data_IF_521408093959
#
_entry.id   IF_521408093959
#
_cell.length_a   1.000
_cell.length_b   1.000
_cell.length_c   1.000
_cell.angle_alpha   90.00
_cell.angle_beta   90.00
_cell.angle_gamma   90.00
#
_symmetry.space_group_name_H-M   'P 1'
#
loop_
_entity.id
_entity.type
_entity.pdbx_description
1 polymer ?
#
# COMPACT_ATOMS: atom_id res chain seq x y z
N UNK A 1 -17.37 28.06 12.01
CA UNK A 1 -16.09 27.69 13.15
C UNK A 1 -16.02 26.05 12.88
N UNK A 2 -15.92 25.56 12.04
CA UNK A 2 -15.91 23.22 12.36
C UNK A 2 -15.43 23.04 12.95
N UNK A 3 -15.48 22.67 14.39
CA UNK A 3 -14.76 22.01 15.40
C UNK A 3 -14.78 20.58 14.86
N UNK A 4 -13.71 19.63 15.42
CA UNK A 4 -13.17 18.65 15.03
C UNK A 4 -14.91 17.76 15.39
N UNK A 5 -14.96 16.35 14.61
CA UNK A 5 -15.87 15.63 15.52
C UNK A 5 -15.10 14.90 16.34
N UNK A 6 -16.00 14.60 17.48
CA UNK A 6 -15.34 13.77 19.41
C UNK A 6 -14.59 12.60 18.63
N UNK A 7 -13.87 12.53 19.60
CA UNK A 7 -13.55 10.46 19.27
C UNK A 7 -14.94 9.61 19.21
N UNK A 8 -16.07 9.57 20.10
CA UNK A 8 -17.50 9.12 19.28
C UNK A 8 -18.00 9.25 18.33
N UNK A 9 -17.75 10.87 17.47
CA UNK A 9 -18.22 10.59 16.13
C UNK A 9 -17.57 9.69 15.19
N UNK A 10 -16.31 9.13 15.34
CA UNK A 10 -15.34 9.07 14.66
C UNK A 10 -15.63 7.30 14.56
N UNK A 11 -16.24 6.68 16.20
CA UNK A 11 -16.61 5.66 15.94
C UNK A 11 -17.46 5.05 15.17
N UNK A 12 -18.32 6.25 14.21
CA UNK A 12 -20.03 6.56 14.05
C UNK A 12 -19.26 6.11 12.17
N UNK A 13 -18.14 6.61 11.89
CA UNK A 13 -17.56 6.86 10.91
C UNK A 13 -16.64 5.38 10.06
N UNK A 14 -16.60 4.37 11.61
CA UNK A 14 -16.03 3.49 11.37
C UNK A 14 -16.45 2.41 11.10
N UNK A 15 -17.77 2.54 11.78
CA UNK A 15 -18.87 1.41 11.79
C UNK A 15 -19.20 0.46 10.93
N UNK A 16 -18.58 1.19 9.90
CA UNK A 16 -18.94 -0.05 8.63
C UNK A 16 -17.50 -0.46 8.20
N UNK A 17 -16.33 -0.57 8.63
CA UNK A 17 -15.31 -1.15 8.42
C UNK A 17 -15.09 -1.95 8.83
N UNK A 18 -14.98 -3.29 8.82
CA UNK A 18 -14.84 -4.91 10.21
C UNK A 18 -12.93 -4.51 10.65
N UNK A 19 -12.82 -3.80 11.62
CA UNK A 19 -11.42 -3.53 11.93
C UNK A 19 -11.18 -4.92 12.30
N UNK A 20 -12.13 -6.09 13.10
CA UNK A 20 -11.87 -7.27 13.47
C UNK A 20 -10.98 -7.92 12.13
N UNK A 21 -11.90 -7.63 10.86
CA UNK A 21 -11.75 -8.43 10.02
C UNK A 21 -10.41 -8.48 9.09
N UNK A 22 -9.86 -7.17 9.50
CA UNK A 22 -8.30 -5.99 9.10
C UNK A 22 -7.27 -7.06 10.36
N UNK A 23 -7.62 -7.02 11.26
CA UNK A 23 -6.91 -7.54 12.56
C UNK A 23 -6.58 -9.14 11.94
N UNK A 24 -7.38 -10.42 12.56
CA UNK A 24 -7.76 -11.45 11.39
C UNK A 24 -6.67 -11.42 10.27
N UNK A 25 -6.76 -10.19 9.41
CA UNK A 25 -5.96 -10.86 7.85
C UNK A 25 -4.08 -10.51 8.60
N UNK A 26 -4.45 -9.48 9.50
CA UNK A 26 -2.74 -9.06 9.90
C UNK A 26 -2.60 -10.52 10.69
N UNK A 27 -3.13 -10.73 11.38
CA UNK A 27 -2.93 -11.87 12.66
C UNK A 27 -3.12 -13.58 12.06
N UNK A 28 -2.96 -13.66 10.64
CA UNK A 28 -2.91 -14.80 10.41
C UNK A 28 -1.65 -15.48 10.39
N UNK A 29 -1.60 -16.82 10.30
CA UNK A 29 -0.45 -17.40 9.86
C UNK A 29 -0.19 -17.63 8.37
N UNK A 30 1.09 -17.84 7.60
CA UNK A 30 1.13 -18.04 6.77
C UNK A 30 2.41 -19.02 6.44
N UNK A 31 2.78 -19.71 5.08
CA UNK A 31 3.72 -20.23 4.86
C UNK A 31 4.26 -19.82 3.20
N UNK A 32 5.88 -19.47 3.24
CA UNK A 32 6.75 -18.99 2.26
C UNK A 32 7.82 -20.00 1.80
N UNK A 33 7.33 -20.94 0.85
CA UNK A 33 8.48 -21.68 0.52
C UNK A 33 9.91 -20.69 -0.34
N UNK A 34 10.91 -21.38 0.24
CA UNK A 34 12.08 -20.73 0.08
C UNK A 34 13.07 -22.15 -0.94
N UNK A 35 12.47 -21.91 -2.24
CA UNK A 35 13.02 -22.67 -3.10
C UNK A 35 14.47 -22.61 -3.73
N UNK A 36 15.42 -23.54 -3.58
CA UNK A 36 16.75 -23.03 -3.90
C UNK A 36 17.21 -24.35 -4.37
N UNK A 37 18.77 -24.55 -4.83
CA UNK A 37 19.36 -25.62 -4.98
C UNK A 37 20.48 -25.41 -3.88
N UNK A 38 20.96 -24.25 -3.04
CA UNK A 38 21.99 -24.52 -2.14
C UNK A 38 20.66 -23.90 -1.05
N UNK A 39 21.00 -25.26 0.46
CA UNK A 39 20.11 -24.82 1.73
C UNK A 39 20.60 -23.19 2.24
N UNK A 40 21.97 -23.13 1.91
CA UNK A 40 22.89 -22.50 2.54
C UNK A 40 22.14 -20.71 1.71
N UNK A 41 21.59 -20.75 0.86
CA UNK A 41 20.94 -19.60 0.08
C UNK A 41 19.39 -19.29 0.38
N UNK A 42 18.98 -20.41 0.76
CA UNK A 42 17.21 -20.13 1.00
C UNK A 42 17.63 -19.86 2.73
N UNK A 43 18.78 -20.46 3.26
CA UNK A 43 18.34 -20.40 4.74
C UNK A 43 18.74 -18.35 4.89
N UNK A 44 19.99 -17.94 4.30
CA UNK A 44 20.35 -16.58 4.17
C UNK A 44 19.08 -15.49 3.87
N UNK A 45 18.60 -15.80 2.65
CA UNK A 45 17.31 -15.51 1.93
C UNK A 45 16.31 -15.00 3.30
N UNK A 46 16.09 -16.01 3.78
CA UNK A 46 15.07 -16.29 5.32
C UNK A 46 15.52 -15.43 6.36
N UNK A 47 16.85 -14.99 6.85
CA UNK A 47 16.91 -14.69 7.97
C UNK A 47 17.12 -13.06 7.57
N UNK A 48 17.61 -12.92 5.87
CA UNK A 48 17.28 -11.63 5.04
C UNK A 48 15.87 -10.83 5.52
N UNK A 49 14.79 -11.95 5.04
CA UNK A 49 13.58 -11.43 4.69
C UNK A 49 12.45 -11.31 6.28
N UNK A 50 13.57 -11.85 7.04
CA UNK A 50 12.74 -11.77 8.67
C UNK A 50 12.44 -10.57 9.37
N UNK A 51 13.96 -9.95 9.47
CA UNK A 51 14.52 -8.90 10.29
C UNK A 51 15.68 -8.43 10.44
N UNK A 52 15.70 -7.75 11.15
CA UNK A 52 17.18 -7.32 11.49
C UNK A 52 18.21 -8.54 12.03
N UNK A 53 17.51 -9.08 12.93
CA UNK A 53 18.50 -10.33 13.90
C UNK A 53 19.01 -11.46 13.21
N UNK A 54 18.47 -11.44 11.61
CA UNK A 54 18.75 -12.42 10.87
C UNK A 54 18.67 -13.48 10.57
N UNK A 55 18.15 -14.03 11.77
CA UNK A 55 17.31 -15.23 11.82
C UNK A 55 16.16 -15.48 11.30
N UNK A 56 16.31 -16.80 10.42
CA UNK A 56 14.90 -17.01 9.91
C UNK A 56 13.80 -17.41 10.80
N UNK A 57 12.40 -16.61 10.12
CA UNK A 57 11.19 -16.70 10.72
C UNK A 57 10.70 -18.02 10.33
N UNK A 58 9.77 -19.37 11.31
CA UNK A 58 9.61 -20.40 11.05
C UNK A 58 8.55 -20.31 9.69
N UNK A 59 8.13 -19.52 9.48
CA UNK A 59 6.97 -19.29 8.59
C UNK A 59 7.57 -19.16 6.62
N UNK A 60 8.80 -19.28 6.62
CA UNK A 60 9.58 -19.10 5.56
C UNK A 60 10.57 -20.67 6.01
N UNK A 61 10.16 -21.17 4.55
CA UNK A 61 10.13 -22.70 4.36
C UNK A 61 11.83 -22.54 4.06
N UNK A 62 12.38 -23.66 4.11
CA UNK A 62 13.71 -23.85 3.02
C UNK A 62 13.24 -24.98 2.04
N UNK A 63 13.64 -25.07 0.85
CA UNK A 63 12.77 -26.44 0.33
C UNK A 63 13.79 -26.64 -0.80
N UNK A 64 14.49 -27.65 -1.31
CA UNK A 64 14.73 -27.73 -2.40
C UNK A 64 13.76 -28.37 -3.63
N UNK A 65 14.47 -27.93 -4.89
CA UNK A 65 13.57 -28.14 -6.06
C UNK A 65 12.61 -29.58 -5.98
N UNK A 66 13.62 -30.70 -5.93
CA UNK A 66 12.58 -31.84 -5.79
C UNK A 66 11.47 -31.94 -4.66
N UNK A 67 12.03 -31.65 -3.45
CA UNK A 67 10.49 -31.63 -2.38
C UNK A 67 9.56 -30.63 -2.42
N UNK A 68 10.22 -29.22 -2.97
CA UNK A 68 9.12 -28.33 -3.72
C UNK A 68 8.19 -28.87 -4.90
N UNK A 69 8.78 -29.62 -5.51
CA UNK A 69 7.21 -30.48 -6.54
C UNK A 69 6.44 -30.91 -5.61
N UNK A 70 7.09 -32.12 -4.45
CA UNK A 70 6.25 -32.93 -4.22
C UNK A 70 5.15 -32.66 -3.21
N UNK A 71 5.71 -31.45 -2.52
CA UNK A 71 4.79 -30.38 -1.41
C UNK A 71 4.01 -29.41 -1.97
N UNK A 72 4.27 -29.32 -3.29
CA UNK A 72 3.35 -28.15 -4.23
C UNK A 72 2.05 -28.59 -4.45
N UNK A 73 1.20 -29.15 -4.08
CA UNK A 73 -0.31 -29.29 -3.66
C UNK A 73 -0.57 -29.98 -2.51
N UNK A 74 0.09 -29.67 -1.69
CA UNK A 74 -0.38 -29.83 -0.33
C UNK A 74 -1.44 -28.77 0.30
N UNK A 75 -2.00 -27.77 -0.47
CA UNK A 75 -2.26 -26.61 -0.01
C UNK A 75 -2.46 -26.06 0.92
N UNK A 76 -0.71 -26.18 2.05
CA UNK A 76 -0.45 -24.93 2.80
C UNK A 76 0.25 -23.98 2.60
N UNK A 77 0.66 -24.18 1.33
CA UNK A 77 2.01 -23.04 0.65
C UNK A 77 1.02 -21.68 0.27
N UNK A 78 0.84 -20.30 0.64
CA UNK A 78 0.41 -19.13 0.42
C UNK A 78 1.17 -18.10 -0.77
N UNK A 79 2.45 -18.37 -0.65
CA UNK A 79 3.68 -17.97 -1.64
C UNK A 79 4.93 -18.56 -1.81
N UNK A 80 5.63 -18.81 -3.09
CA UNK A 80 6.74 -19.30 -3.14
C UNK A 80 8.07 -18.71 -3.46
N UNK A 81 9.00 -18.14 -3.24
CA UNK A 81 9.99 -17.32 -3.96
C UNK A 81 11.44 -18.62 -4.28
N UNK A 82 11.89 -18.62 -5.48
CA UNK A 82 12.16 -19.13 -6.67
C UNK A 82 13.85 -18.54 -6.48
N UNK A 83 14.87 -18.97 -5.85
CA UNK A 83 16.11 -18.43 -5.87
C UNK A 83 17.28 -18.88 -7.06
N UNK A 84 17.24 -18.15 -7.99
CA UNK A 84 18.06 -18.56 -9.26
C UNK A 84 19.74 -17.91 -9.31
N UNK A 85 20.70 -18.83 -9.00
CA UNK A 85 22.10 -17.91 -9.12
C UNK A 85 22.20 -17.43 -10.25
N UNK A 86 21.61 -17.38 -11.44
CA UNK A 86 21.77 -16.88 -12.80
C UNK A 86 20.12 -16.66 -13.13
N UNK A 87 20.06 -15.05 -14.45
CA UNK A 87 19.18 -14.87 -15.02
C UNK A 87 17.57 -15.52 -15.25
N UNK A 88 18.18 -16.83 -16.00
CA UNK A 88 17.40 -18.05 -16.16
C UNK A 88 17.50 -19.18 -15.26
N UNK A 89 16.37 -19.54 -14.67
CA UNK A 89 16.64 -20.67 -14.02
C UNK A 89 17.27 -22.14 -14.28
N UNK A 90 17.93 -22.91 -13.32
CA UNK A 90 18.11 -24.26 -13.85
C UNK A 90 16.27 -25.35 -14.17
N UNK A 91 16.90 -25.99 -14.57
CA UNK A 91 15.69 -26.72 -15.25
C UNK A 91 15.36 -27.50 -14.06
N UNK A 92 15.55 -27.89 -13.22
CA UNK A 92 15.13 -28.19 -11.65
C UNK A 92 14.36 -27.01 -10.64
N UNK A 93 14.63 -25.72 -10.82
CA UNK A 93 14.31 -24.86 -10.08
C UNK A 93 12.67 -24.53 -11.46
N UNK A 94 12.88 -24.56 -12.12
CA UNK A 94 11.64 -24.30 -13.02
C UNK A 94 10.58 -25.32 -12.99
N UNK A 95 10.86 -26.64 -13.17
CA UNK A 95 10.00 -27.79 -13.10
C UNK A 95 9.72 -27.96 -11.29
N UNK A 96 9.87 -27.17 -10.48
CA UNK A 96 9.50 -26.43 -9.23
C UNK A 96 8.52 -25.14 -9.55
N UNK A 97 9.19 -24.26 -9.95
CA UNK A 97 8.34 -23.41 -10.01
C UNK A 97 6.79 -23.57 -10.76
N UNK A 98 6.55 -24.46 -12.07
CA UNK A 98 6.03 -25.06 -12.37
C UNK A 98 4.80 -26.00 -11.66
N UNK A 99 5.30 -26.83 -10.92
CA UNK A 99 4.22 -27.82 -9.88
C UNK A 99 3.82 -26.76 -9.25
N UNK A 100 4.24 -25.18 -8.72
CA UNK A 100 4.15 -24.65 -7.89
C UNK A 100 2.57 -23.46 -8.49
N UNK A 101 3.06 -23.05 -9.65
CA UNK A 101 2.05 -22.91 -10.41
C UNK A 101 0.82 -23.00 -10.53
N UNK A 102 1.13 -24.52 -11.34
CA UNK A 102 -0.12 -25.68 -11.35
C UNK A 102 -0.98 -25.88 -10.28
N UNK A 103 -0.48 -25.79 -8.75
CA UNK A 103 -1.25 -25.92 -7.73
C UNK A 103 -1.60 -24.35 -7.19
N UNK A 104 -1.42 -23.35 -8.04
CA UNK A 104 -1.78 -22.35 -7.89
C UNK A 104 -1.73 -21.52 -6.91
N UNK A 105 0.17 -21.57 -5.88
CA UNK A 105 0.88 -20.96 -5.49
C UNK A 105 1.05 -20.07 -6.20
N UNK A 106 1.29 -18.38 -6.25
CA UNK A 106 2.39 -17.54 -6.46
C UNK A 106 3.95 -17.63 -6.68
N UNK A 107 4.51 -17.90 -7.56
CA UNK A 107 5.45 -17.89 -7.67
C UNK A 107 6.34 -16.52 -7.99
N UNK A 108 7.42 -15.72 -6.92
CA UNK A 108 8.68 -15.02 -7.08
C UNK A 108 9.78 -15.24 -7.51
N UNK A 109 10.52 -14.51 -8.31
CA UNK A 109 11.64 -15.11 -8.64
C UNK A 109 13.07 -14.07 -8.27
N UNK A 110 14.05 -14.70 -7.65
CA UNK A 110 14.91 -13.84 -7.12
C UNK A 110 16.37 -14.11 -7.64
N UNK A 111 16.76 -13.80 -8.93
CA UNK A 111 17.91 -13.91 -9.57
C UNK A 111 18.53 -12.92 -9.15
N UNK A 112 20.33 -13.53 -8.94
CA UNK A 112 21.04 -13.10 -7.97
C UNK A 112 22.66 -13.15 -8.82
N UNK A 113 23.17 -13.01 -8.54
CA UNK A 113 25.12 -12.61 -9.30
C UNK A 113 24.81 -12.14 -10.75
N UNK A 114 23.57 -11.61 -11.59
CA UNK A 114 23.48 -11.00 -12.61
C UNK A 114 22.74 -9.26 -12.21
N UNK A 115 23.29 -8.31 -12.78
CA UNK A 115 23.14 -7.00 -12.03
C UNK A 115 22.71 -6.80 -13.44
N UNK A 116 22.14 -7.54 -14.78
CA UNK A 116 21.63 -7.17 -16.02
C UNK A 116 20.03 -6.33 -15.89
N UNK A 117 19.65 -5.50 -16.79
CA UNK A 117 18.66 -5.17 -16.00
C UNK A 117 17.66 -6.16 -16.64
N UNK A 118 17.96 -7.24 -17.18
CA UNK A 118 17.19 -8.08 -18.38
C UNK A 118 16.86 -9.38 -16.89
N UNK A 119 18.11 -8.81 -16.49
CA UNK A 119 17.29 -10.65 -14.73
C UNK A 119 16.01 -9.90 -14.32
N UNK A 120 15.88 -8.57 -14.10
CA UNK A 120 14.91 -8.33 -13.57
C UNK A 120 13.70 -8.25 -13.96
N UNK A 121 13.57 -8.67 -15.66
CA UNK A 121 12.37 -8.67 -16.23
C UNK A 121 11.70 -9.83 -16.20
N UNK A 122 10.29 -9.34 -15.57
CA UNK A 122 9.35 -11.03 -15.20
C UNK A 122 9.10 -11.87 -16.53
N UNK A 123 9.28 -13.00 -15.94
CA UNK A 123 9.16 -14.43 -17.04
C UNK A 123 7.79 -14.89 -17.09
N UNK A 124 7.23 -15.69 -18.03
CA UNK A 124 5.88 -15.97 -18.02
C UNK A 124 5.99 -16.83 -17.24
N UNK A 125 4.87 -16.85 -16.72
CA UNK A 125 3.99 -17.50 -15.00
C UNK A 125 5.33 -16.93 -13.49
N UNK A 126 5.77 -16.16 -13.86
CA UNK A 126 6.12 -15.62 -12.69
C UNK A 126 4.89 -14.49 -11.96
N UNK A 127 4.56 -14.21 -11.08
CA UNK A 127 4.05 -13.66 -10.17
C UNK A 127 4.50 -12.05 -9.89
N UNK A 128 6.09 -11.88 -9.88
CA UNK A 128 6.88 -10.85 -9.73
C UNK A 128 8.56 -11.45 -10.07
N UNK A 129 9.34 -10.69 -9.95
CA UNK A 129 11.12 -10.66 -10.15
C UNK A 129 11.86 -9.76 -9.81
N UNK A 130 12.47 -10.20 -8.95
CA UNK A 130 14.32 -9.05 -8.96
C UNK A 130 15.40 -9.54 -9.39
N UNK A 131 16.51 -8.89 -9.24
CA UNK A 131 17.40 -8.96 -9.53
C UNK A 131 18.43 -8.33 -8.96
N UNK A 132 18.85 -9.09 -7.95
CA UNK A 132 19.98 -8.62 -6.86
C UNK A 132 21.65 -9.00 -6.99
N UNK A 133 22.50 -8.05 -6.58
CA UNK A 133 23.92 -8.21 -6.98
C UNK A 133 24.76 -9.55 -6.22
N UNK A 134 24.14 -10.02 -5.22
CA UNK A 134 24.08 -10.93 -3.77
C UNK A 134 23.10 -11.18 -3.18
N UNK A 135 23.18 -11.84 -2.58
CA UNK A 135 21.64 -12.24 -1.16
C UNK A 135 22.15 -11.50 0.03
N UNK A 136 22.11 -10.32 0.03
CA UNK A 136 23.12 -9.54 1.10
C UNK A 136 22.26 -8.80 1.60
N UNK A 137 22.34 -8.11 2.41
CA UNK A 137 21.12 -6.72 3.23
C UNK A 137 21.04 -5.77 2.16
N UNK A 138 21.63 -5.50 1.03
CA UNK A 138 21.92 -4.57 0.18
C UNK A 138 20.37 -5.02 -1.09
N UNK A 139 20.36 -6.42 -1.04
CA UNK A 139 19.28 -6.65 -2.00
C UNK A 139 17.38 -7.03 -1.64
N UNK A 140 17.47 -6.63 0.44
CA UNK A 140 16.72 -7.28 0.79
C UNK A 140 15.36 -5.70 0.09
N UNK A 141 15.43 -4.62 -0.26
CA UNK A 141 14.63 -3.58 -0.70
C UNK A 141 13.88 -4.37 -2.15
N UNK A 142 14.87 -4.83 -2.99
CA UNK A 142 14.24 -5.33 -4.18
C UNK A 142 13.35 -6.90 -3.57
N UNK A 143 14.25 -7.54 -3.08
CA UNK A 143 13.67 -8.96 -2.75
C UNK A 143 11.88 -8.54 -2.07
N UNK A 144 12.18 -7.68 -0.94
CA UNK A 144 10.84 -6.95 -0.11
C UNK A 144 9.84 -6.72 -1.00
N UNK A 145 10.36 -5.94 -2.15
CA UNK A 145 9.28 -5.37 -3.06
C UNK A 145 8.95 -6.97 -4.08
N UNK A 146 9.49 -7.63 -4.89
CA UNK A 146 9.18 -9.14 -5.50
C UNK A 146 8.26 -9.31 -4.54
N UNK A 147 8.57 -10.09 -3.16
CA UNK A 147 7.51 -10.46 -2.46
C UNK A 147 6.27 -10.12 -2.41
N UNK A 148 5.79 -8.61 -1.72
CA UNK A 148 4.79 -7.74 -1.93
C UNK A 148 3.68 -7.89 -3.44
N UNK A 149 5.10 -7.76 -4.35
CA UNK A 149 4.13 -7.65 -5.86
C UNK A 149 3.23 -9.22 -5.69
N UNK A 150 3.95 -9.95 -5.82
CA UNK A 150 3.53 -11.42 -5.60
C UNK A 150 2.59 -11.62 -5.15
N UNK A 151 2.43 -11.68 -3.41
CA UNK A 151 1.39 -11.96 -2.48
C UNK A 151 0.41 -11.44 -3.20
N UNK A 152 -0.64 -12.26 -2.84
CA UNK A 152 -1.98 -12.14 -3.00
C UNK A 152 -2.72 -10.38 -1.99
N UNK A 153 -3.45 -10.06 -2.36
CA UNK A 153 -3.98 -8.89 -1.20
C UNK A 153 -4.42 -9.35 0.43
N UNK A 154 -5.12 -10.55 0.39
CA UNK A 154 -5.17 -10.59 1.84
C UNK A 154 -4.29 -11.61 2.92
N UNK A 155 -2.48 -11.63 2.33
CA UNK A 155 -1.75 -12.20 2.60
C UNK A 155 -0.53 -11.03 2.99
N UNK A 156 -0.85 -9.53 2.07
CA UNK A 156 0.37 -8.68 2.71
C UNK A 156 0.31 -8.10 3.70
N UNK A 157 -0.29 -8.00 4.32
CA UNK A 157 -0.67 -7.14 5.72
C UNK A 157 -0.27 -8.42 6.61
N UNK A 158 -0.01 -10.09 6.28
CA UNK A 158 0.37 -10.92 7.46
C UNK A 158 1.86 -10.68 7.42
N UNK A 159 1.99 -10.82 6.15
CA UNK A 159 3.51 -10.92 5.39
C UNK A 159 4.20 -9.79 6.31
N UNK A 160 3.86 -8.53 6.04
CA UNK A 160 4.52 -7.15 6.37
C UNK A 160 4.30 -6.87 8.11
N UNK A 161 3.79 -7.76 8.66
CA UNK A 161 3.50 -7.59 9.97
C UNK A 161 4.90 -8.59 10.45
N UNK A 162 4.94 -9.25 10.04
CA UNK A 162 5.72 -10.57 10.81
C UNK A 162 7.08 -10.65 9.81
N UNK A 163 7.43 -10.23 9.04
CA UNK A 163 8.65 -9.76 8.01
C UNK A 163 9.10 -8.35 7.70
N UNK A 164 10.08 -7.82 8.60
CA UNK A 164 10.45 -5.95 8.82
C UNK A 164 10.54 -5.56 7.44
N UNK A 165 11.21 -6.22 6.73
CA UNK A 165 11.48 -5.81 5.58
C UNK A 165 10.15 -5.12 4.51
N UNK A 166 9.33 -6.11 4.91
CA UNK A 166 7.65 -5.96 4.13
C UNK A 166 6.83 -5.23 4.49
N UNK A 167 7.29 -4.20 5.23
CA UNK A 167 6.77 -3.47 6.15
C UNK A 167 6.61 -2.06 5.13
N UNK A 168 7.89 -1.43 4.29
CA UNK A 168 8.16 -0.43 3.79
C UNK A 168 7.74 -0.95 2.36
N UNK A 169 7.55 -1.56 1.56
CA UNK A 169 6.57 -2.17 0.08
C UNK A 169 5.16 -1.45 0.96
N UNK A 170 4.70 -2.68 2.06
CA UNK A 170 3.33 -2.49 2.36
C UNK A 170 2.70 -1.10 2.67
N UNK A 171 3.35 -0.48 3.49
CA UNK A 171 3.40 0.85 3.70
C UNK A 171 3.36 2.11 2.55
N UNK A 172 4.43 1.90 1.81
CA UNK A 172 4.44 2.91 0.22
C UNK A 172 3.08 2.46 0.05
N UNK A 173 2.38 0.84 -0.59
CA UNK A 173 1.09 1.10 -1.18
C UNK A 173 0.13 1.33 -0.76
N UNK A 174 -0.67 1.00 0.96
CA UNK A 174 -1.69 1.79 1.63
C UNK A 174 -1.30 2.99 1.22
N UNK A 175 -0.31 3.95 1.47
CA UNK A 175 -0.57 4.83 1.90
C UNK A 175 -0.85 6.05 -0.01
N UNK A 176 -0.25 5.49 -0.71
CA UNK A 176 -0.23 5.60 -2.42
C UNK A 176 -1.59 5.37 -2.92
N UNK A 177 -2.16 4.28 -2.57
CA UNK A 177 -3.67 3.83 -2.91
C UNK A 177 -4.68 4.26 -1.97
N UNK A 178 -4.71 4.85 -0.96
CA UNK A 178 -5.51 5.97 -0.16
C UNK A 178 -5.13 6.92 -0.93
N UNK A 179 -4.35 7.44 -1.19
CA UNK A 179 -4.24 8.88 -1.45
C UNK A 179 -5.23 9.06 -2.91
N UNK A 180 -4.71 8.23 -3.59
CA UNK A 180 -5.19 7.85 -4.95
C UNK A 180 -7.10 8.53 -5.40
N UNK A 181 -7.47 6.82 -3.85
CA UNK A 181 -8.82 6.46 -3.65
C UNK A 181 -9.26 7.95 -3.19
N UNK A 182 -8.54 9.01 -2.31
CA UNK A 182 -9.54 10.08 -1.79
C UNK A 182 -8.91 11.31 -2.93
N UNK A 183 -8.26 11.06 -3.66
CA UNK A 183 -7.81 12.10 -4.78
C UNK A 183 -8.91 12.29 -5.51
N UNK A 184 -9.15 11.10 -6.27
CA UNK A 184 -10.81 10.35 -7.05
C UNK A 184 -12.18 10.72 -6.62
N UNK A 185 -12.11 10.22 -5.64
CA UNK A 185 -13.39 11.12 -4.60
C UNK A 185 -13.27 12.61 -4.81
N UNK A 186 -12.33 13.34 -4.34
CA UNK A 186 -12.61 14.70 -4.22
C UNK A 186 -12.76 15.56 -5.88
N UNK A 187 -12.68 14.36 -6.83
CA UNK A 187 -12.87 14.36 -8.31
C UNK A 187 -14.33 14.61 -8.53
N UNK A 188 -14.83 13.31 -8.09
CA UNK A 188 -16.10 13.16 -8.38
C UNK A 188 -16.87 14.08 -8.02
N UNK A 189 -17.06 14.18 -6.67
CA UNK A 189 -17.54 15.04 -5.82
C UNK A 189 -17.62 16.82 -6.10
N UNK A 190 -16.34 17.48 -6.55
CA UNK A 190 -15.81 18.60 -7.43
C UNK A 190 -16.29 18.46 -8.91
N UNK A 191 -16.89 17.51 -9.41
CA UNK A 191 -17.25 17.55 -10.32
C UNK A 191 -19.14 17.82 -10.40
N UNK A 192 -19.42 16.94 -9.38
CA UNK A 192 -21.08 16.90 -8.64
C UNK A 192 -21.16 18.07 -8.39
N UNK A 193 -20.58 19.02 -7.69
CA UNK A 193 -20.61 20.35 -7.26
C UNK A 193 -20.43 21.82 -8.48
N UNK A 194 -20.19 20.98 -9.45
CA UNK A 194 -19.78 22.16 -10.60
C UNK A 194 -21.01 22.12 -10.96
N UNK A 195 -21.99 20.90 -11.38
CA UNK A 195 -23.37 21.08 -11.78
C UNK A 195 -24.30 21.39 -10.87
N UNK A 196 -24.94 22.77 -11.38
CA UNK A 196 -26.10 23.43 -10.58
C UNK A 196 -27.16 22.68 -10.11
N UNK A 197 -27.28 21.75 -10.76
CA UNK A 197 -28.79 20.64 -9.72
C UNK A 197 -29.12 19.52 -8.81
N UNK A 198 -27.20 20.08 -8.25
CA UNK A 198 -27.22 18.93 -7.45
C UNK A 198 -27.13 20.03 -5.20
N UNK A 199 -28.14 20.95 -4.84
CA UNK A 199 -27.97 21.33 -3.86
C UNK A 199 -27.82 20.40 -2.90
N UNK A 200 -26.69 19.95 -2.65
CA UNK A 200 -26.12 18.87 -1.55
C UNK A 200 -24.63 19.63 -1.04
N UNK A 201 -24.88 19.51 0.05
CA UNK A 201 -23.50 19.95 0.78
C UNK A 201 -22.74 19.02 0.86
N UNK A 202 -22.04 18.67 -0.27
CA UNK A 202 -20.64 17.66 -0.81
C UNK A 202 -19.59 17.84 0.55
N UNK A 203 -19.33 18.38 0.89
CA UNK A 203 -18.02 19.06 1.95
C UNK A 203 -18.16 18.18 3.25
N UNK A 204 -19.35 18.00 4.02
CA UNK A 204 -19.02 17.10 4.91
C UNK A 204 -18.85 15.66 4.64
N UNK A 205 -19.71 15.30 3.27
CA UNK A 205 -19.71 13.98 3.54
C UNK A 205 -18.34 13.43 2.50
N UNK A 206 -17.67 14.20 1.78
CA UNK A 206 -16.22 14.53 2.08
C UNK A 206 -15.43 14.46 3.31
N UNK A 207 -15.38 15.17 4.27
CA UNK A 207 -14.47 15.23 5.07
C UNK A 207 -14.95 13.56 5.42
N UNK A 208 -16.04 12.99 5.67
CA UNK A 208 -16.64 12.06 6.60
C UNK A 208 -15.82 10.39 5.88
N UNK A 209 -16.10 10.56 4.42
CA UNK A 209 -15.24 9.47 3.83
C UNK A 209 -13.78 9.52 3.77
N UNK A 210 -13.00 10.52 3.59
CA UNK A 210 -11.89 10.50 3.02
C UNK A 210 -11.12 10.27 4.82
N UNK A 211 -11.59 10.75 5.70
CA UNK A 211 -11.32 10.71 6.79
C UNK A 211 -11.32 9.03 7.50
N UNK A 212 -12.32 8.48 7.24
CA UNK A 212 -12.18 6.87 7.17
C UNK A 212 -11.09 6.25 6.52
N UNK A 213 -10.79 6.42 5.28
CA UNK A 213 -10.22 5.88 4.83
C UNK A 213 -8.51 6.06 5.06
N UNK A 214 -8.08 7.47 5.37
CA UNK A 214 -7.01 7.74 6.31
C UNK A 214 -6.69 6.57 7.61
N UNK A 215 -8.11 6.22 8.31
CA UNK A 215 -7.75 6.17 9.63
C UNK A 215 -8.07 4.13 9.08
N UNK A 216 -9.00 4.03 8.73
CA UNK A 216 -8.45 2.36 8.31
C UNK A 216 -6.95 2.13 7.34
N UNK A 217 -6.61 2.85 6.76
CA UNK A 217 -5.16 2.58 5.87
C UNK A 217 -3.94 2.89 7.30
N UNK A 218 -4.25 4.06 8.10
CA UNK A 218 -3.50 3.97 9.58
C UNK A 218 -3.83 2.71 10.49
N UNK A 219 -4.44 2.44 10.48
CA UNK A 219 -4.69 0.84 11.14
C UNK A 219 -4.29 -0.25 10.90
N UNK A 220 -4.55 -0.14 9.52
CA UNK A 220 -3.46 -1.09 9.08
C UNK A 220 -2.02 -1.15 9.03
N UNK A 221 -1.40 0.34 8.74
CA UNK A 221 -0.06 0.56 9.29
C UNK A 221 0.60 -0.36 10.24
N UNK A 222 -0.39 0.52 12.00
CA UNK A 222 -0.28 -0.05 13.15
C UNK A 222 -0.24 -1.17 13.27
N UNK A 223 -0.79 -1.86 13.12
CA UNK A 223 -1.06 -3.74 12.79
C UNK A 223 0.51 -4.22 12.40
N UNK A 224 0.35 -3.45 10.79
CA UNK A 224 1.61 -4.32 9.85
C UNK A 224 2.88 -3.81 10.59
N UNK A 225 3.52 -3.06 11.79
CA UNK A 225 4.43 -2.31 12.42
C UNK A 225 4.60 -3.49 13.69
N UNK A 226 3.30 -4.18 14.02
CA UNK A 226 3.51 -5.10 15.21
C UNK A 226 2.89 -4.79 16.48
N UNK A 227 2.07 -3.51 16.45
CA UNK A 227 1.55 -2.55 17.58
C UNK A 227 0.69 -3.20 17.85
N UNK A 228 0.28 -3.18 19.14
CA UNK A 228 -0.83 -3.98 20.44
C UNK A 228 -1.77 -3.52 20.67
N UNK A 229 -2.78 -3.64 21.19
CA UNK A 229 -3.76 -2.88 21.33
C UNK A 229 -4.87 -3.24 21.12
N UNK A 230 -6.01 -3.07 21.60
CA UNK A 230 -7.40 -3.02 20.78
C UNK A 230 -7.21 -1.72 19.85
N UNK A 231 -8.26 -2.32 18.88
CA UNK A 231 -8.92 -0.94 17.64
C UNK A 231 -8.96 0.31 18.15
N UNK A 232 -9.72 0.54 19.25
CA UNK A 232 -9.74 1.77 20.27
C UNK A 232 -8.54 2.67 20.06
N UNK A 233 -7.80 1.61 20.74
CA UNK A 233 -6.31 2.40 21.69
C UNK A 233 -5.78 2.82 20.18
N UNK A 234 -5.38 1.82 19.41
CA UNK A 234 -4.60 1.64 18.40
C UNK A 234 -5.46 3.43 17.44
N UNK A 235 -6.30 3.15 17.06
CA UNK A 235 -7.14 4.42 16.02
C UNK A 235 -6.83 5.73 17.41
N UNK A 236 -7.12 5.59 18.95
CA UNK A 236 -6.90 6.74 19.28
C UNK A 236 -5.49 7.19 19.68
N UNK A 237 -4.32 6.55 19.20
CA UNK A 237 -3.31 6.57 18.89
C UNK A 237 -3.12 7.62 17.88
N UNK A 238 -3.30 6.79 16.62
CA UNK A 238 -3.14 7.18 15.24
C UNK A 238 -3.64 9.19 15.08
N UNK A 239 -4.90 8.98 15.81
CA UNK A 239 -5.10 10.64 16.07
C UNK A 239 -4.69 11.64 16.76
N UNK A 240 -4.13 11.39 17.69
CA UNK A 240 -2.34 11.65 18.44
C UNK A 240 -2.14 12.41 17.89
N UNK A 241 -1.27 11.31 17.22
CA UNK A 241 -0.13 11.53 15.52
C UNK A 241 -0.56 12.24 15.36
N UNK A 242 -1.46 12.38 14.21
CA UNK A 242 -2.17 13.21 13.30
C UNK A 242 -2.90 14.42 14.00
N UNK A 243 -2.57 14.85 15.08
CA UNK A 243 -2.43 16.00 15.73
C UNK A 243 -3.41 16.74 16.25
N UNK A 244 -4.49 16.05 16.83
CA UNK A 244 -5.75 16.40 17.62
C UNK A 244 -6.21 17.51 16.79
N UNK A 245 -6.19 17.76 15.17
CA UNK A 245 -6.89 18.53 14.20
C UNK A 245 -5.56 19.28 13.57
N UNK A 246 -4.46 19.60 13.85
CA UNK A 246 -3.57 20.82 12.90
C UNK A 246 -3.30 20.15 11.65
N UNK A 247 -3.25 18.88 11.10
CA UNK A 247 -3.11 18.61 9.67
C UNK A 247 -4.70 18.80 9.09
N UNK A 248 -5.31 18.69 9.78
CA UNK A 248 -6.80 18.97 9.26
C UNK A 248 -7.44 20.23 9.28
N UNK A 249 -6.86 21.40 10.24
CA UNK A 249 -7.27 22.94 9.80
C UNK A 249 -6.16 23.39 9.35
N UNK A 250 -5.17 22.52 8.62
CA UNK A 250 -4.53 23.13 7.61
C UNK A 250 -4.73 23.04 6.26
N UNK A 251 -5.67 21.43 6.33
CA UNK A 251 -6.31 21.32 4.85
C UNK A 251 -7.49 21.74 4.54
N UNK A 252 -8.09 21.81 5.81
CA UNK A 252 -9.74 22.60 5.57
C UNK A 252 -8.88 24.18 5.81
N UNK A 253 -8.59 24.84 6.18
CA UNK A 253 -8.33 26.64 5.60
C UNK A 253 -7.95 26.66 4.26
N UNK A 254 -7.02 25.78 3.66
CA UNK A 254 -6.67 25.61 2.36
C UNK A 254 -7.80 25.04 1.38
N UNK A 255 -9.14 24.15 2.07
CA UNK A 255 -9.94 23.84 1.11
C UNK A 255 -10.80 24.97 1.09
N UNK A 256 -11.25 26.00 2.17
CA UNK A 256 -12.08 27.05 2.58
C UNK A 256 -11.72 27.77 1.80
N UNK A 257 -10.62 28.26 1.25
CA UNK A 257 -10.24 29.85 0.12
C UNK A 257 -10.15 29.13 -1.13
N UNK A 258 -10.22 27.93 -1.66
CA UNK A 258 -10.47 27.54 -3.19
C UNK A 258 -11.90 27.17 -3.45
N UNK A 259 -12.38 27.53 -3.27
CA UNK A 259 -14.11 26.95 -3.39
C UNK A 259 -14.83 28.32 -4.94
N UNK A 260 -15.08 29.21 -4.53
CA UNK A 260 -15.33 29.76 -5.76
C UNK A 260 -14.04 30.47 -7.50
N UNK A 261 -13.16 30.44 -6.77
CA UNK A 261 -11.95 30.56 -8.02
C UNK A 261 -11.28 29.79 -8.69
N UNK A 262 -10.57 28.90 -7.76
CA UNK A 262 -9.65 28.05 -8.55
C UNK A 262 -9.33 26.48 -8.86
N UNK A 263 -10.92 26.04 -9.13
CA UNK A 263 -11.34 24.21 -10.06
C UNK A 263 -10.94 23.63 -9.10
N UNK A 264 -11.40 22.64 -10.27
CA UNK A 264 -11.28 20.97 -9.34
C UNK A 264 -9.52 20.41 -9.27
N UNK A 265 -8.82 21.04 -9.77
CA UNK A 265 -7.72 20.51 -9.69
C UNK A 265 -7.02 20.94 -8.05
N UNK A 266 -6.62 22.08 -6.96
CA UNK A 266 -6.89 22.20 -5.91
C UNK A 266 -7.08 21.16 -5.07
N UNK A 267 -8.74 20.89 -5.26
CA UNK A 267 -9.16 19.97 -4.05
C UNK A 267 -8.93 18.40 -4.12
N UNK A 268 -8.51 17.83 -5.65
CA UNK A 268 -8.15 16.41 -6.09
C UNK A 268 -6.57 16.38 -5.05
N UNK A 269 -5.58 17.83 -5.32
CA UNK A 269 -4.07 18.00 -4.85
C UNK A 269 -4.01 17.75 -3.48
N UNK A 270 -5.07 18.76 -2.96
CA UNK A 270 -5.09 18.97 -1.28
C UNK A 270 -5.26 17.59 -0.54
N UNK A 271 -6.19 16.47 -1.42
CA UNK A 271 -7.35 15.53 -0.69
C UNK A 271 -5.76 14.31 -1.11
N UNK A 272 -4.90 14.31 -2.31
CA UNK A 272 -4.18 13.31 -2.08
C UNK A 272 -3.07 13.82 -1.28
N UNK A 273 -2.23 15.16 -0.93
CA UNK A 273 -0.79 15.30 -0.47
C UNK A 273 -1.51 15.13 0.84
N UNK A 274 -2.87 15.48 1.55
CA UNK A 274 -3.04 15.42 2.85
C UNK A 274 -3.33 13.73 3.38
N UNK A 275 -3.74 13.03 2.72
CA UNK A 275 -3.52 11.29 2.76
C UNK A 275 -2.32 11.08 2.20
N UNK A 276 -1.20 11.47 2.08
CA UNK A 276 0.28 11.44 1.64
C UNK A 276 0.88 11.22 2.95
N UNK A 277 0.71 12.90 3.68
CA UNK A 277 0.83 13.72 4.63
C UNK A 277 0.74 12.42 6.08
N UNK A 278 -0.23 12.72 6.27
CA UNK A 278 -1.06 11.52 7.23
C UNK A 278 -0.07 10.58 7.40
N UNK A 279 -0.34 9.31 6.09
CA UNK A 279 0.78 8.24 6.04
C UNK A 279 1.86 8.22 6.96
N UNK A 280 3.00 9.06 5.92
CA UNK A 280 4.08 9.00 6.30
C UNK A 280 4.12 9.83 8.04
N UNK A 281 3.05 10.40 8.52
CA UNK A 281 3.46 10.94 9.76
C UNK A 281 2.63 9.43 10.62
N UNK A 282 2.24 8.64 10.53
CA UNK A 282 1.41 7.55 10.78
C UNK A 282 2.87 6.20 11.21
N UNK A 283 3.24 6.48 9.54
CA UNK A 283 4.56 5.64 9.24
C UNK A 283 5.82 5.82 10.88
N UNK A 284 6.30 6.86 10.49
CA UNK A 284 6.87 7.51 11.64
C UNK A 284 6.69 6.98 13.07
N UNK A 285 5.54 7.54 13.61
CA UNK A 285 4.78 7.05 14.74
C UNK A 285 4.87 5.42 15.00
N UNK A 286 4.77 4.76 13.98
CA UNK A 286 4.80 2.88 14.11
C UNK A 286 5.88 3.02 14.28
N UNK A 287 6.70 3.40 13.72
CA UNK A 287 8.34 2.88 13.62
C UNK A 287 9.42 3.49 14.89
N UNK A 288 9.15 4.60 15.84
CA UNK A 288 9.65 5.42 16.07
C UNK A 288 8.57 5.43 17.82
N UNK A 289 7.78 5.03 17.90
CA UNK A 289 6.44 5.71 19.03
C UNK A 289 6.68 6.49 19.39
N UNK A 290 7.01 7.73 18.50
CA UNK A 290 6.88 8.98 18.72
C UNK A 290 6.26 10.04 17.42
N UNK A 291 5.02 10.63 17.76
CA UNK A 291 4.50 11.56 17.02
C UNK A 291 5.56 12.50 16.00
N UNK A 292 5.76 12.97 14.79
CA UNK A 292 6.07 13.74 14.05
C UNK A 292 6.51 15.18 14.84
N UNK A 293 7.04 15.94 14.51
CA UNK A 293 6.97 17.13 14.73
C UNK A 293 6.17 18.04 14.20
N UNK A 294 5.50 18.96 14.50
CA UNK A 294 4.42 19.49 13.68
C UNK A 294 5.17 20.06 12.20
N UNK A 295 6.29 20.56 12.23
CA UNK A 295 7.71 21.20 11.17
C UNK A 295 7.61 20.40 10.33
N UNK A 296 7.76 19.09 10.49
CA UNK A 296 7.97 18.17 10.05
C UNK A 296 6.65 17.81 9.15
N UNK A 297 6.03 17.34 9.72
CA UNK A 297 4.63 17.13 9.17
C UNK A 297 4.16 18.00 7.73
N UNK A 298 4.23 18.98 8.40
CA UNK A 298 3.75 20.29 7.56
C UNK A 298 4.84 20.55 6.07
N UNK A 299 6.13 19.99 6.14
CA UNK A 299 7.44 19.86 5.38
C UNK A 299 6.92 18.64 4.36
N UNK A 300 6.49 17.54 4.68
CA UNK A 300 5.75 16.38 4.28
C UNK A 300 4.64 17.12 3.68
N UNK A 301 3.78 17.38 4.05
CA UNK A 301 2.67 18.06 3.28
C UNK A 301 2.93 18.53 1.78
N UNK A 302 4.12 19.84 2.36
CA UNK A 302 4.43 20.94 1.20
C UNK A 302 4.81 19.54 0.14
N UNK A 303 5.92 18.80 0.21
CA UNK A 303 6.57 17.97 -0.79
C UNK A 303 5.39 17.26 -1.41
N UNK A 304 4.60 17.06 -0.55
CA UNK A 304 3.29 15.64 -1.29
C UNK A 304 2.34 16.92 -2.12
N UNK A 305 1.88 17.99 -1.92
CA UNK A 305 1.22 19.08 -2.73
C UNK A 305 1.54 19.66 -3.85
N UNK A 306 3.11 19.05 -4.43
CA UNK A 306 3.59 19.71 -5.54
C UNK A 306 3.49 18.32 -6.36
N UNK A 307 3.71 17.19 -6.00
CA UNK A 307 3.36 16.06 -6.45
C UNK A 307 2.04 16.11 -6.73
N UNK A 308 1.15 15.86 -5.91
CA UNK A 308 -0.63 15.58 -5.88
C UNK A 308 -1.13 17.05 -7.00
N UNK A 309 -0.35 18.16 -7.29
CA UNK A 309 -1.08 18.66 -8.52
C UNK A 309 -0.85 17.94 -9.44
N UNK A 310 0.47 16.98 -9.72
CA UNK A 310 0.68 16.55 -11.29
C UNK A 310 -0.19 15.34 -11.51
N UNK A 311 -0.65 14.71 -10.36
CA UNK A 311 -1.60 13.79 -10.00
C UNK A 311 -2.97 14.39 -10.25
N UNK A 312 -3.40 15.32 -9.81
CA UNK A 312 -4.87 16.05 -9.75
C UNK A 312 -4.87 16.23 -11.37
N UNK A 313 -4.21 17.00 -12.08
CA UNK A 313 -3.87 17.12 -13.51
C UNK A 313 -3.68 16.12 -14.10
N UNK A 314 -3.47 14.96 -14.14
CA UNK A 314 -3.35 13.87 -15.06
C UNK A 314 -4.95 13.40 -14.86
N UNK A 315 -5.23 13.31 -13.22
CA UNK A 315 -6.70 12.52 -13.38
C UNK A 315 -8.34 13.56 -13.91
N UNK A 316 -7.97 15.06 -13.76
CA UNK A 316 -8.99 15.66 -14.42
C UNK A 316 -8.79 15.72 -16.41
N UNK A 317 -7.53 15.32 -16.43
CA UNK A 317 -7.15 15.39 -17.59
C UNK A 317 -7.76 14.40 -18.58
N UNK A 318 -7.97 13.05 -17.71
CA UNK A 318 -8.42 11.47 -17.87
C UNK A 318 -10.03 11.74 -18.24
N UNK A 319 -10.20 12.55 -17.03
CA UNK A 319 -11.59 12.29 -16.36
C UNK A 319 -12.19 13.50 -18.00
N UNK A 320 -11.78 14.60 -18.20
CA UNK A 320 -12.62 14.84 -19.77
C UNK A 320 -12.05 14.56 -20.92
N UNK A 321 -11.45 13.67 -21.04
CA UNK A 321 -11.20 12.87 -22.37
C UNK A 321 -12.19 12.07 -22.22
N UNK A 322 -13.05 11.06 -20.75
CA UNK A 322 -14.17 10.05 -20.64
C UNK A 322 -15.34 10.74 -20.79
N UNK A 323 -15.55 12.47 -20.84
CA UNK A 323 -16.55 13.13 -20.73
C UNK A 323 -17.29 12.47 -22.36
N UNK A 324 -18.66 12.61 -22.45
CA UNK A 324 -19.14 11.98 -23.51
C UNK A 324 -19.16 13.51 -24.43
N UNK A 325 -18.56 13.71 -26.13
CA UNK A 325 -18.74 14.70 -26.81
C UNK A 325 -20.22 14.80 -26.51
N UNK A 326 -20.78 16.20 -26.15
CA UNK A 326 -22.41 16.15 -26.43
C UNK A 326 -22.55 17.03 -27.86
N UNK A 327 -22.74 15.78 -28.87
CA UNK A 327 -22.72 15.89 -30.48
C UNK A 327 -24.34 16.46 -30.58
N UNK A 328 -25.28 16.50 -29.33
CA UNK A 328 -26.53 16.56 -30.31
C UNK A 328 -26.96 18.32 -29.59
N UNK A 329 -26.14 19.54 -29.65
CA UNK A 329 -26.84 20.98 -29.97
C UNK A 329 -26.06 21.27 -31.19
N UNK A 330 -26.37 20.46 -32.42
CA UNK A 330 -25.60 21.07 -33.86
C UNK A 330 -26.90 20.71 -34.66
N UNK A 331 -28.26 20.32 -34.03
CA UNK A 331 -29.29 20.53 -35.13
C UNK A 331 -30.67 20.58 -34.96
N UNK A 332 -30.56 21.97 -34.17
CA UNK A 332 -31.60 23.06 -33.92
C UNK A 332 -31.44 24.61 -34.27
N UNK A 333 -30.86 25.17 -35.42
CA UNK A 333 -31.25 26.27 -36.38
C UNK A 333 -31.07 25.95 -37.85
N UNK A 334 -31.86 25.77 -38.19
CA UNK A 334 -32.45 26.47 -38.81
C UNK A 334 -32.10 26.94 -40.33
#
# INVERSE_FOLDING_TARGET
>A
MLGLPKLPDMWRVLKEADLGAIRREAERPFQVLLVAEDAAEAERVGGLLSGPEGARHPWLVPSDPAEARRTAASGLIDLALVLSPSADPSPALDLAADALRAARVPVATIAHGDRGPMAAVIRPGEAARAAVAALEPSGVPAMAQAVMTAAPPGLRLALARQLVPLREPLFAELIEETARTNAMYALTTGIAEAMPLLDVPLNLADIVVLTKNQLVMSYRIALASGRKGTPRELIGEVLGVIGGGFLFRQGARQLVGLIPVAGIVPKVAVAYAGTLAIGRAVVAWAAYGQALEPGTVRRLYRQALSHGKDVARALVAQARKRAPRRRWLRRRRG
#
